data_IF_116828268680
#
_entry.id   IF_116828268680
#
_cell.length_a   1.000
_cell.length_b   1.000
_cell.length_c   1.000
_cell.angle_alpha   90.00
_cell.angle_beta   90.00
_cell.angle_gamma   90.00
#
_symmetry.space_group_name_H-M   'P 1'
#
loop_
_entity.id
_entity.type
_entity.pdbx_description
1 polymer ?
#
# COMPACT_ATOMS: atom_id res chain seq x y z
N UNK A 1 -14.61 17.90 -14.36
CA UNK A 1 -14.44 16.72 -13.21
C UNK A 1 -14.37 16.95 -12.06
N UNK A 2 -15.31 16.63 -11.20
CA UNK A 2 -15.02 17.20 -9.75
C UNK A 2 -14.47 15.72 -9.34
N UNK A 3 -13.77 15.81 -8.23
CA UNK A 3 -13.05 14.75 -7.52
C UNK A 3 -13.93 15.11 -6.17
N UNK A 4 -14.41 13.64 -5.79
CA UNK A 4 -15.37 13.42 -5.20
C UNK A 4 -14.28 12.82 -3.56
N UNK A 5 -14.30 12.74 -2.54
CA UNK A 5 -13.81 12.28 -1.68
C UNK A 5 -14.45 11.92 -0.44
N UNK A 6 -13.91 10.66 -0.11
CA UNK A 6 -14.58 10.16 1.19
C UNK A 6 -13.54 9.23 2.67
N UNK A 7 -13.75 9.84 3.80
CA UNK A 7 -12.63 9.82 4.61
C UNK A 7 -13.55 9.05 5.98
N UNK A 8 -13.11 7.94 6.19
CA UNK A 8 -14.03 7.10 7.69
C UNK A 8 -12.43 6.99 8.43
N UNK A 9 -12.82 7.05 9.59
CA UNK A 9 -11.87 7.15 10.91
C UNK A 9 -13.00 5.87 11.74
N UNK A 10 -12.57 4.79 12.29
CA UNK A 10 -12.95 3.61 12.78
C UNK A 10 -14.49 3.33 11.49
N UNK A 11 -15.76 3.49 12.58
CA UNK A 11 -16.76 3.14 11.56
C UNK A 11 -17.40 4.59 10.51
N UNK A 12 -17.38 5.54 11.76
CA UNK A 12 -17.93 6.64 11.08
C UNK A 12 -17.32 7.71 10.00
N UNK A 13 -18.08 8.47 9.32
CA UNK A 13 -17.84 9.30 8.02
C UNK A 13 -17.01 10.45 8.52
N UNK A 14 -15.90 10.68 8.46
CA UNK A 14 -15.51 12.17 8.78
C UNK A 14 -15.10 13.08 7.43
N UNK A 15 -14.93 14.45 7.70
CA UNK A 15 -14.75 15.06 6.81
C UNK A 15 -13.05 15.37 6.56
N UNK A 16 -12.53 15.27 5.46
CA UNK A 16 -11.06 15.56 4.82
C UNK A 16 -11.23 16.65 4.77
N UNK A 17 -10.39 17.49 5.01
CA UNK A 17 -9.85 18.64 5.42
C UNK A 17 -8.73 19.17 3.94
N UNK A 18 -7.89 18.00 4.39
CA UNK A 18 -6.66 18.15 3.84
C UNK A 18 -6.09 16.42 4.22
N UNK A 19 -5.57 15.95 2.65
CA UNK A 19 -5.11 14.82 2.37
C UNK A 19 -3.65 14.83 2.01
N UNK A 20 -2.72 14.53 2.45
CA UNK A 20 -1.43 13.89 1.83
C UNK A 20 -0.80 12.68 2.03
N UNK A 21 -0.87 12.38 0.52
CA UNK A 21 -0.38 10.55 0.79
C UNK A 21 0.98 9.69 0.26
N UNK A 22 1.18 9.49 0.91
CA UNK A 22 2.60 8.78 0.17
C UNK A 22 2.74 6.82 -0.15
N UNK A 23 2.30 6.47 -1.44
CA UNK A 23 2.55 5.57 -1.47
C UNK A 23 3.73 4.70 -2.11
N UNK A 24 4.33 3.63 -1.78
CA UNK A 24 5.69 3.12 -2.02
C UNK A 24 5.77 1.75 -2.82
N UNK A 25 6.27 1.72 -3.55
CA UNK A 25 6.72 -0.25 -4.04
C UNK A 25 7.37 -0.58 -2.93
N UNK A 26 6.99 -2.02 -2.37
CA UNK A 26 7.73 -2.97 -1.44
C UNK A 26 7.63 -2.42 0.03
N UNK A 27 6.68 -1.00 0.22
CA UNK A 27 7.22 -0.78 1.31
C UNK A 27 5.33 -0.24 2.00
N UNK A 28 5.61 0.05 3.36
CA UNK A 28 3.85 0.61 3.84
C UNK A 28 4.12 2.06 3.68
N UNK A 29 2.97 2.58 2.71
CA UNK A 29 2.47 4.21 2.61
C UNK A 29 2.25 4.78 3.58
N UNK A 30 2.34 6.02 3.49
CA UNK A 30 1.99 6.94 4.81
C UNK A 30 0.77 8.04 4.43
N UNK A 31 0.17 8.66 5.18
CA UNK A 31 -0.87 9.28 4.74
C UNK A 31 -0.83 10.58 6.19
N UNK A 32 -0.68 12.01 5.49
CA UNK A 32 -1.01 12.93 6.81
C UNK A 32 -2.45 13.52 6.34
N UNK A 33 -3.67 13.51 7.17
CA UNK A 33 -5.18 13.26 6.97
C UNK A 33 -5.26 14.64 8.52
N UNK A 34 -5.99 15.97 8.01
CA UNK A 34 -6.58 17.06 8.18
C UNK A 34 -8.09 16.77 8.12
N UNK A 35 -8.59 16.98 9.41
CA UNK A 35 -9.84 16.44 9.96
C UNK A 35 -10.63 17.15 11.11
N UNK A 36 -12.01 17.28 11.02
CA UNK A 36 -12.62 17.80 11.99
C UNK A 36 -13.24 17.04 12.90
N UNK A 37 -12.82 15.65 13.02
CA UNK A 37 -12.98 14.84 13.73
C UNK A 37 -11.84 13.93 14.56
N UNK A 38 -11.81 14.03 15.59
CA UNK A 38 -11.05 13.96 17.08
C UNK A 38 -10.60 12.22 16.43
N UNK A 39 -9.51 11.45 16.39
CA UNK A 39 -9.36 10.45 16.59
C UNK A 39 -9.07 9.76 17.62
N UNK A 40 -9.26 8.15 17.72
CA UNK A 40 -8.07 7.45 18.72
C UNK A 40 -7.01 6.75 18.64
N UNK A 41 -5.88 6.48 18.94
CA UNK A 41 -4.58 5.84 18.19
C UNK A 41 -5.13 4.54 17.71
N UNK A 42 -4.25 3.89 17.13
CA UNK A 42 -4.74 2.91 16.21
C UNK A 42 -5.72 2.54 15.24
N UNK A 43 -6.58 3.38 15.51
CA UNK A 43 -8.02 3.60 14.88
C UNK A 43 -7.65 3.64 13.38
N UNK A 44 -8.61 2.29 12.89
CA UNK A 44 -8.69 2.44 11.34
C UNK A 44 -8.68 3.64 10.66
N UNK A 45 -8.23 3.82 9.13
CA UNK A 45 -8.08 5.17 8.47
C UNK A 45 -8.64 4.65 7.42
N UNK A 46 -9.67 5.17 6.48
CA UNK A 46 -9.98 4.46 5.67
C UNK A 46 -10.14 6.25 4.08
N UNK A 47 -9.37 5.95 3.44
CA UNK A 47 -9.79 7.54 2.41
C UNK A 47 -10.20 6.65 0.63
N UNK A 48 -10.98 6.91 0.84
CA UNK A 48 -11.41 6.85 -0.92
C UNK A 48 -11.76 8.08 -1.56
N UNK A 49 -11.68 7.67 -2.75
CA UNK A 49 -11.75 9.35 -4.08
C UNK A 49 -11.87 8.20 -5.50
N UNK A 50 -12.28 9.31 -6.28
CA UNK A 50 -12.73 9.24 -7.56
C UNK A 50 -13.38 10.29 -8.24
N UNK A 51 -14.07 10.21 -9.17
CA UNK A 51 -14.99 10.88 -10.25
C UNK A 51 -16.39 10.39 -10.63
N UNK A 52 -17.17 11.40 -10.79
CA UNK A 52 -18.33 11.37 -11.14
C UNK A 52 -19.17 10.16 -9.93
N UNK A 53 -19.27 10.19 -8.77
CA UNK A 53 -19.57 9.47 -8.17
C UNK A 53 -19.18 7.80 -7.41
N UNK A 54 -17.83 7.64 -8.88
CA UNK A 54 -17.71 6.25 -8.51
C UNK A 54 -15.79 6.62 -7.73
N UNK A 55 -16.42 6.06 -6.36
CA UNK A 55 -15.28 6.08 -5.17
C UNK A 55 -14.40 4.73 -5.25
N UNK A 56 -12.92 4.58 -4.83
CA UNK A 56 -12.03 3.52 -4.90
C UNK A 56 -11.60 3.80 -3.40
N UNK A 57 -11.42 2.87 -2.95
CA UNK A 57 -10.39 2.94 -1.94
C UNK A 57 -9.07 3.24 -2.06
N UNK A 58 -8.39 4.14 -2.14
CA UNK A 58 -6.80 4.06 -2.48
C UNK A 58 -6.31 4.21 -1.30
N UNK A 59 -6.54 4.80 0.53
CA UNK A 59 -5.49 4.29 1.47
C UNK A 59 -6.07 3.80 2.05
N UNK A 60 -6.03 2.92 3.07
CA UNK A 60 -6.43 1.99 4.25
C UNK A 60 -5.19 1.48 5.00
N UNK A 61 -5.31 2.34 6.25
CA UNK A 61 -4.47 2.33 7.49
C UNK A 61 -4.55 2.44 8.69
N UNK A 62 -4.03 3.09 9.55
CA UNK A 62 -4.55 3.61 11.02
C UNK A 62 -3.56 4.82 11.61
N UNK A 63 -4.31 5.53 12.50
CA UNK A 63 -3.73 6.42 13.25
C UNK A 63 -2.68 5.96 13.82
N UNK A 64 -1.35 6.43 13.65
CA UNK A 64 -0.02 6.27 14.39
C UNK A 64 0.33 7.39 15.16
N UNK A 65 0.26 8.38 15.02
CA UNK A 65 -0.25 9.96 15.98
C UNK A 65 -0.67 10.81 15.41
N UNK A 66 -1.10 11.76 16.36
CA UNK A 66 -2.23 12.76 15.94
C UNK A 66 -1.72 13.98 16.74
N UNK A 67 -2.51 15.30 16.57
CA UNK A 67 -2.11 16.40 16.77
C UNK A 67 -3.55 17.68 16.54
N UNK A 68 -3.47 17.98 17.66
CA UNK A 68 -4.55 19.01 17.50
C UNK A 68 -4.07 20.59 16.78
N UNK A 69 -5.08 20.79 15.70
CA UNK A 69 -4.06 22.02 14.97
C UNK A 69 -4.93 23.52 15.64
N UNK A 70 -6.61 23.33 16.16
CA UNK A 70 -7.27 24.51 16.84
C UNK A 70 -8.37 23.33 17.52
N UNK A 71 -9.47 24.23 17.82
CA UNK A 71 -10.99 23.68 19.35
C UNK A 71 -11.40 22.53 18.36
N UNK A 72 -11.46 22.20 16.75
CA UNK A 72 -12.09 21.31 16.09
C UNK A 72 -11.53 20.78 15.02
N UNK A 73 -9.89 21.11 14.71
CA UNK A 73 -9.04 20.38 13.42
C UNK A 73 -8.12 19.23 13.77
N UNK A 74 -7.96 18.43 13.67
CA UNK A 74 -6.65 17.34 13.85
C UNK A 74 -5.67 17.02 12.49
N UNK A 75 -5.05 17.12 13.16
CA UNK A 75 -3.91 16.39 12.21
C UNK A 75 -3.76 14.90 12.69
N UNK A 76 -3.95 14.08 11.28
CA UNK A 76 -3.40 12.61 11.78
C UNK A 76 -2.11 12.09 10.89
N UNK A 77 -0.94 11.61 11.73
CA UNK A 77 -0.28 10.97 10.95
C UNK A 77 -0.91 8.92 10.59
N UNK A 78 -0.95 8.75 9.57
CA UNK A 78 -1.00 7.49 9.74
C UNK A 78 -0.76 6.54 8.59
N UNK A 79 -0.13 4.92 8.98
CA UNK A 79 0.62 4.24 7.89
C UNK A 79 -0.63 3.09 7.59
N UNK A 80 -0.26 2.83 6.37
CA UNK A 80 -1.04 1.36 6.06
C UNK A 80 -0.87 0.10 7.06
N UNK A 81 -1.39 -0.57 6.83
CA UNK A 81 -2.30 -1.65 7.93
C UNK A 81 0.06 -2.89 7.92
N UNK A 82 -0.21 -3.04 7.20
CA UNK A 82 1.75 -3.44 6.72
C UNK A 82 2.21 -2.66 7.57
N UNK A 83 2.40 -1.67 7.70
CA UNK A 83 3.03 -1.10 8.77
C UNK A 83 3.22 -2.10 9.93
N UNK A 84 2.21 -2.99 10.33
CA UNK A 84 2.46 -3.40 11.55
C UNK A 84 4.01 -4.53 11.72
N UNK A 85 4.20 -4.78 10.31
CA UNK A 85 5.14 -5.68 10.09
C UNK A 85 6.27 -5.06 11.05
N UNK A 86 6.77 -4.02 10.69
CA UNK A 86 7.76 -3.26 11.59
C UNK A 86 8.51 -3.92 13.11
N UNK A 87 7.20 -4.66 13.85
CA UNK A 87 7.13 -5.08 14.93
C UNK A 87 8.51 -6.57 14.66
N UNK A 88 9.06 -6.86 16.16
CA UNK A 88 9.60 -7.93 15.76
C UNK A 88 8.20 -9.41 15.66
N UNK A 89 9.13 -10.35 14.84
CA UNK A 89 8.33 -11.10 14.08
C UNK A 89 9.05 -12.38 14.21
N UNK A 90 9.32 -13.11 15.52
CA UNK A 90 10.29 -14.62 15.41
C UNK A 90 9.71 -15.49 15.17
N UNK A 91 9.69 -16.52 14.16
CA UNK A 91 9.50 -17.27 13.82
C UNK A 91 10.39 -18.49 13.30
N UNK A 92 9.97 -19.82 13.50
CA UNK A 92 11.10 -21.11 13.25
C UNK A 92 9.99 -22.06 12.41
N UNK A 93 9.95 -22.62 11.46
CA UNK A 93 9.51 -23.13 10.47
C UNK A 93 9.91 -23.96 9.71
N UNK A 94 9.51 -25.67 9.68
CA UNK A 94 10.34 -26.01 8.95
C UNK A 94 9.06 -27.38 8.23
N UNK A 95 9.85 -27.54 6.38
CA UNK A 95 8.85 -28.23 5.64
C UNK A 95 7.56 -27.23 5.53
N UNK A 96 7.59 -25.97 5.40
CA UNK A 96 6.51 -25.19 5.38
C UNK A 96 5.95 -24.78 3.78
N UNK A 97 4.99 -24.04 3.50
CA UNK A 97 4.68 -23.39 2.01
C UNK A 97 4.49 -22.47 2.41
N UNK A 98 4.92 -21.23 1.43
CA UNK A 98 4.80 -19.72 1.37
C UNK A 98 3.13 -19.77 2.22
N UNK A 99 2.01 -20.64 1.59
CA UNK A 99 0.72 -19.94 2.27
C UNK A 99 0.92 -20.47 3.48
N UNK A 100 1.65 -21.27 4.80
CA UNK A 100 1.47 -21.82 5.57
C UNK A 100 1.92 -20.95 6.49
N UNK A 101 3.21 -20.46 5.86
CA UNK A 101 4.32 -19.25 6.49
C UNK A 101 2.80 -18.02 6.48
N UNK A 102 2.35 -17.72 5.50
CA UNK A 102 1.73 -16.38 5.17
C UNK A 102 0.46 -16.73 6.65
N UNK A 103 -0.45 -17.49 6.24
CA UNK A 103 -1.40 -17.98 7.62
C UNK A 103 -1.16 -17.77 8.90
N UNK A 104 0.72 -18.25 9.47
CA UNK A 104 1.31 -17.98 10.76
C UNK A 104 1.26 -16.30 10.54
N UNK A 105 1.93 -15.99 9.78
CA UNK A 105 2.25 -14.22 9.94
C UNK A 105 0.53 -13.68 10.10
N UNK A 106 -0.88 -14.30 9.29
CA UNK A 106 -1.89 -13.40 9.76
C UNK A 106 -2.16 -14.23 11.05
N UNK A 107 -1.96 -14.91 11.38
CA UNK A 107 -2.96 -15.56 13.43
C UNK A 107 -2.24 -14.46 14.04
N UNK A 108 -0.55 -14.31 13.94
CA UNK A 108 -0.03 -13.19 15.01
C UNK A 108 -0.38 -11.78 14.36
N UNK A 109 -0.50 -11.74 13.10
CA UNK A 109 -0.65 -9.88 13.34
C UNK A 109 -1.95 -9.48 12.65
N UNK A 110 -2.65 -10.37 12.52
CA UNK A 110 -4.23 -10.29 12.08
C UNK A 110 -4.73 -9.65 10.43
N UNK A 111 -3.06 -9.69 9.55
CA UNK A 111 -3.30 -8.77 9.05
C UNK A 111 -3.26 -10.06 7.60
N UNK A 112 -4.39 -9.82 6.53
CA UNK A 112 -4.84 -10.01 5.46
C UNK A 112 -3.90 -10.28 4.50
N UNK A 113 -3.97 -11.72 3.66
CA UNK A 113 -3.12 -11.86 2.43
C UNK A 113 -3.77 -12.44 1.24
N UNK A 114 -2.72 -11.74 0.08
CA UNK A 114 -3.26 -12.43 -1.44
C UNK A 114 -2.38 -12.95 -2.03
N UNK A 115 -2.40 -14.49 -1.83
CA UNK A 115 -1.02 -15.78 -2.66
C UNK A 115 -1.91 -15.93 -4.22
N UNK A 116 -1.34 -15.14 -5.11
CA UNK A 116 -1.07 -16.22 -6.65
C UNK A 116 -1.52 -17.81 -6.18
N UNK A 117 -2.59 -18.56 -6.87
CA UNK A 117 -2.29 -20.06 -7.01
C UNK A 117 -1.33 -20.34 -7.95
N UNK A 118 -0.11 -20.97 -7.39
CA UNK A 118 1.49 -20.55 -7.92
C UNK A 118 2.18 -22.30 -7.36
N UNK A 119 2.74 -22.57 -8.11
CA UNK A 119 3.61 -23.80 -7.59
C UNK A 119 4.73 -23.63 -6.22
N UNK A 120 4.98 -22.02 -6.42
CA UNK A 120 5.80 -21.68 -5.55
C UNK A 120 5.09 -21.57 -4.52
N UNK A 121 3.86 -21.47 -4.32
CA UNK A 121 3.17 -20.90 -3.05
C UNK A 121 3.03 -22.27 -2.41
N UNK A 122 3.07 -23.40 -3.06
CA UNK A 122 2.57 -25.04 -2.58
C UNK A 122 4.25 -25.56 -2.41
N UNK A 123 5.39 -25.17 -2.90
CA UNK A 123 6.23 -25.95 -2.49
C UNK A 123 6.95 -25.84 -1.07
N UNK A 124 6.98 -26.95 -0.59
CA UNK A 124 7.56 -26.76 1.07
C UNK A 124 9.35 -26.01 1.03
N UNK A 125 9.83 -25.14 1.40
CA UNK A 125 11.31 -25.01 1.87
C UNK A 125 11.38 -25.34 3.45
N UNK A 126 13.01 -26.08 3.40
CA UNK A 126 13.25 -26.74 4.35
C UNK A 126 13.33 -26.01 5.68
N UNK A 127 13.31 -24.88 5.28
CA UNK A 127 13.57 -24.28 7.13
C UNK A 127 13.47 -22.50 6.98
N UNK A 128 12.46 -22.15 7.67
CA UNK A 128 12.12 -20.26 7.28
C UNK A 128 12.33 -20.00 9.04
N UNK A 129 13.23 -19.40 9.06
CA UNK A 129 13.96 -19.11 10.20
C UNK A 129 14.06 -17.07 10.50
N UNK A 130 13.25 -16.71 11.44
CA UNK A 130 13.75 -15.06 11.55
C UNK A 130 13.55 -14.83 12.82
N UNK A 131 14.46 -13.95 13.11
CA UNK A 131 15.15 -13.68 14.17
C UNK A 131 14.44 -11.97 14.73
N UNK A 132 14.16 -11.26 13.25
CA UNK A 132 14.11 -9.23 13.26
C UNK A 132 12.24 -9.43 12.88
N UNK A 133 12.34 -8.25 12.36
CA UNK A 133 11.39 -7.67 11.95
C UNK A 133 10.10 -8.65 10.52
N UNK A 134 8.85 -7.97 11.54
CA UNK A 134 8.00 -8.96 9.85
C UNK A 134 8.46 -8.43 8.67
N UNK A 135 9.06 -7.14 8.17
CA UNK A 135 9.83 -6.73 6.80
C UNK A 135 10.58 -7.68 6.79
N UNK A 136 11.66 -8.20 7.52
CA UNK A 136 12.93 -8.37 7.43
C UNK A 136 12.14 -10.05 6.48
N UNK A 137 10.91 -10.75 7.28
CA UNK A 137 10.61 -11.90 6.92
C UNK A 137 10.06 -11.85 5.68
N UNK A 138 9.06 -10.58 5.54
CA UNK A 138 8.37 -10.51 4.32
C UNK A 138 9.36 -10.48 2.94
N UNK A 139 10.45 -9.63 2.91
CA UNK A 139 11.41 -9.52 1.96
C UNK A 139 12.44 -11.26 1.86
N UNK A 140 12.62 -11.75 2.61
CA UNK A 140 13.46 -13.10 2.95
C UNK A 140 12.42 -13.91 1.90
N UNK A 141 11.36 -13.87 1.90
CA UNK A 141 10.30 -15.00 1.52
C UNK A 141 10.80 -15.21 0.08
N UNK A 142 10.78 -14.18 -0.82
CA UNK A 142 11.35 -14.27 -2.02
C UNK A 142 12.63 -14.89 -2.58
N UNK A 143 13.18 -14.89 -1.62
CA UNK A 143 14.82 -16.03 -2.10
C UNK A 143 14.19 -17.45 -1.71
N UNK A 144 13.50 -17.30 -0.43
CA UNK A 144 13.53 -18.80 0.08
C UNK A 144 12.73 -19.88 -0.57
N UNK A 145 11.80 -18.76 -1.84
CA UNK A 145 10.56 -19.71 -2.12
C UNK A 145 11.28 -19.30 -3.74
N UNK A 146 12.50 -19.17 -3.87
CA UNK A 146 12.82 -18.68 -5.29
C UNK A 146 11.84 -18.26 -6.49
N UNK A 147 11.10 -16.97 -5.85
CA UNK A 147 10.05 -16.12 -6.65
C UNK A 147 11.06 -15.01 -7.30
N UNK A 148 10.85 -15.23 -8.65
CA UNK A 148 11.56 -14.28 -9.77
C UNK A 148 10.40 -12.95 -9.38
N UNK A 149 11.24 -11.74 -9.47
CA UNK A 149 10.64 -10.59 -9.19
C UNK A 149 9.55 -10.36 -7.97
N UNK A 150 9.78 -11.21 -6.92
CA UNK A 150 9.11 -11.31 -5.76
C UNK A 150 8.53 -9.63 -5.12
N UNK A 151 7.21 -9.72 -4.37
CA UNK A 151 7.36 -8.61 -4.34
C UNK A 151 5.97 -8.88 -3.47
N UNK A 152 6.07 -7.79 -1.99
CA UNK A 152 4.71 -7.54 -1.53
C UNK A 152 4.54 -6.35 -1.37
N UNK A 153 2.95 -5.86 -1.08
CA UNK A 153 2.18 -5.01 -1.07
C UNK A 153 0.74 -4.51 -0.85
N UNK A 154 0.39 -3.76 0.25
CA UNK A 154 -0.52 -3.40 0.32
C UNK A 154 -1.68 -3.09 -0.58
N UNK A 155 -2.67 -3.35 -0.68
CA UNK A 155 -3.86 -2.73 -1.55
C UNK A 155 -4.94 -2.01 -0.97
N UNK A 156 -5.58 -1.02 -1.87
CA UNK A 156 -6.40 -0.34 -1.10
C UNK A 156 -7.03 -0.68 -0.75
N UNK A 157 -7.46 -1.97 0.12
CA UNK A 157 -8.58 -2.46 0.69
C UNK A 157 -7.89 -3.27 1.63
N UNK A 158 -6.53 -2.76 2.16
CA UNK A 158 -6.29 -3.16 3.47
C UNK A 158 -5.62 -4.49 3.10
N UNK A 159 -5.57 -5.30 1.85
CA UNK A 159 -5.34 -6.55 2.17
C UNK A 159 -3.47 -6.62 1.27
N UNK A 160 -2.77 -7.52 1.49
CA UNK A 160 -1.33 -7.54 1.44
C UNK A 160 -1.29 -8.36 0.02
N UNK A 161 -0.65 -7.87 -0.86
CA UNK A 161 -0.24 -9.02 -2.35
C UNK A 161 1.02 -9.82 -1.70
N UNK A 162 1.41 -11.03 -2.13
CA UNK A 162 2.37 -11.92 -1.70
C UNK A 162 2.96 -12.64 -3.00
N UNK A 163 3.92 -12.78 -4.00
CA UNK A 163 4.23 -13.17 -4.82
C UNK A 163 5.18 -13.04 -5.80
N UNK A 164 5.24 -13.25 -6.90
CA UNK A 164 5.83 -12.26 -8.39
C UNK A 164 5.44 -11.61 -9.02
N UNK A 165 5.44 -10.39 -9.02
CA UNK A 165 5.07 -9.58 -10.21
C UNK A 165 4.75 -9.43 -10.88
N UNK A 166 4.63 -10.91 -11.93
CA UNK A 166 4.26 -11.21 -12.87
C UNK A 166 3.03 -11.94 -12.84
N UNK A 167 2.44 -12.16 -11.31
CA UNK A 167 1.10 -12.83 -10.63
C UNK A 167 0.76 -11.49 -10.22
N UNK A 168 0.63 -10.34 -10.23
CA UNK A 168 0.42 -8.97 -9.69
C UNK A 168 -1.29 -8.77 -10.58
N UNK A 169 -1.71 -8.02 -9.93
CA UNK A 169 -3.05 -7.49 -10.67
C UNK A 169 -2.20 -6.58 -11.66
N UNK A 170 -1.08 -5.90 -11.82
CA UNK A 170 -0.47 -5.22 -12.47
C UNK A 170 0.01 -5.59 -13.64
N UNK A 171 0.06 -6.60 -13.74
CA UNK A 171 1.11 -7.34 -14.78
C UNK A 171 0.63 -7.18 -15.85
N UNK A 172 1.47 -6.88 -17.09
CA UNK A 172 0.39 -6.91 -18.56
C UNK A 172 -0.43 -5.85 -18.49
N UNK A 173 -0.77 -4.93 -17.70
CA UNK A 173 -1.48 -3.81 -17.66
C UNK A 173 -0.42 -2.45 -18.01
N UNK A 174 -0.36 -2.02 -19.38
CA UNK A 174 -0.20 -0.90 -19.46
C UNK A 174 -0.85 0.51 -19.37
N UNK A 175 -0.76 1.52 -18.79
CA UNK A 175 -1.86 2.01 -18.86
C UNK A 175 -1.11 3.79 -19.99
N UNK A 176 -1.60 3.75 -20.85
CA UNK A 176 -1.62 5.07 -21.49
C UNK A 176 -2.10 6.18 -20.96
N UNK A 177 -0.60 6.87 -20.62
CA UNK A 177 -1.22 8.62 -20.40
C UNK A 177 -0.96 8.97 -21.49
N UNK A 178 -1.67 10.37 -21.89
CA UNK A 178 -1.62 11.18 -22.79
C UNK A 178 -0.51 12.20 -22.05
N UNK A 179 0.56 12.72 -23.42
CA UNK A 179 1.35 13.73 -22.80
C UNK A 179 0.84 15.13 -22.26
N UNK A 180 -0.54 15.32 -22.70
CA UNK A 180 -0.86 16.61 -21.98
C UNK A 180 -1.35 16.76 -20.50
N UNK A 181 -1.37 15.15 -20.22
CA UNK A 181 -1.89 15.48 -18.56
C UNK A 181 -0.82 14.95 -17.79
N UNK A 182 0.87 14.95 -18.42
CA UNK A 182 2.23 15.24 -18.02
C UNK A 182 2.37 16.37 -17.42
N UNK A 183 2.23 16.79 -16.39
CA UNK A 183 2.86 18.38 -16.26
C UNK A 183 4.41 17.90 -15.36
N UNK A 184 5.11 19.33 -15.20
CA UNK A 184 6.26 19.17 -14.66
C UNK A 184 7.60 17.33 -15.05
N UNK A 185 7.58 17.35 -15.75
CA UNK A 185 8.59 16.33 -16.12
C UNK A 185 9.56 16.16 -15.92
N UNK A 186 10.16 15.11 -15.20
CA UNK A 186 11.62 14.97 -14.64
C UNK A 186 11.79 13.69 -15.39
N UNK A 187 13.18 13.39 -15.59
CA UNK A 187 13.94 12.14 -16.08
C UNK A 187 13.28 10.77 -15.47
N UNK A 188 12.76 11.24 -14.30
CA UNK A 188 12.33 9.85 -13.60
C UNK A 188 10.63 10.08 -12.65
N UNK A 189 10.28 10.95 -12.58
CA UNK A 189 9.39 11.48 -12.18
C UNK A 189 8.26 12.52 -12.92
N UNK A 190 6.95 12.74 -12.81
CA UNK A 190 6.12 12.99 -13.30
C UNK A 190 4.65 13.97 -12.45
N UNK A 191 4.30 14.93 -12.54
CA UNK A 191 3.04 15.48 -11.79
C UNK A 191 1.89 15.40 -13.05
N UNK A 192 1.02 14.77 -12.25
CA UNK A 192 -0.26 13.90 -12.94
C UNK A 192 -1.61 14.21 -12.41
N UNK A 193 -2.78 15.11 -13.24
CA UNK A 193 -3.96 14.36 -12.21
C UNK A 193 -4.28 13.04 -11.39
N UNK A 194 -4.96 13.35 -10.40
CA UNK A 194 -5.27 12.26 -9.55
C UNK A 194 -5.91 11.15 -9.96
N UNK A 195 -5.56 10.05 -9.93
CA UNK A 195 -6.49 8.86 -10.44
C UNK A 195 -6.13 7.75 -9.55
N UNK A 196 -7.27 7.42 -9.07
CA UNK A 196 -7.61 6.53 -7.78
C UNK A 196 -7.15 4.87 -8.13
N UNK A 197 -6.92 4.91 -9.80
CA UNK A 197 -5.98 3.03 -9.96
C UNK A 197 -5.08 3.19 -10.39
N UNK A 198 -4.35 4.56 -9.64
CA UNK A 198 -2.91 4.22 -9.78
C UNK A 198 -2.68 3.75 -8.46
N UNK A 199 -1.18 2.73 -8.79
CA UNK A 199 -1.07 1.99 -7.24
C UNK A 199 0.75 2.13 -7.22
N UNK A 200 1.79 2.02 -6.54
CA UNK A 200 2.63 1.40 -6.93
C UNK A 200 3.12 -0.29 -7.70
N UNK A 201 4.10 -0.17 -8.35
CA UNK A 201 3.89 -1.44 -9.48
C UNK A 201 3.35 -1.58 -10.60
N UNK A 202 2.55 -0.53 -10.67
CA UNK A 202 1.76 -0.26 -11.92
C UNK A 202 2.65 0.02 -13.47
N UNK A 203 2.45 -0.03 -14.73
CA UNK A 203 3.26 0.39 -15.59
C UNK A 203 2.59 1.68 -15.92
N UNK A 204 3.11 2.79 -16.39
CA UNK A 204 2.57 3.62 -16.95
C UNK A 204 3.51 4.31 -18.57
N UNK A 205 3.17 4.37 -19.32
CA UNK A 205 3.92 4.47 -20.36
C UNK A 205 5.20 3.65 -20.76
N UNK A 206 4.58 2.22 -20.10
CA UNK A 206 6.03 1.26 -20.12
C UNK A 206 6.64 1.22 -18.85
N UNK A 207 6.74 2.15 -18.40
CA UNK A 207 7.81 2.44 -17.41
C UNK A 207 7.18 1.69 -15.59
N UNK A 208 7.93 1.54 -14.51
CA UNK A 208 7.20 0.61 -13.92
C UNK A 208 6.70 1.58 -12.48
N UNK A 209 5.82 2.20 -12.24
CA UNK A 209 5.48 3.57 -10.47
C UNK A 209 6.22 2.94 -9.77
N UNK A 210 7.43 3.35 -8.94
CA UNK A 210 8.00 3.46 -7.61
C UNK A 210 7.28 3.72 -6.54
N UNK A 211 6.99 5.05 -6.63
CA UNK A 211 6.30 6.05 -5.29
C UNK A 211 5.29 7.10 -6.14
N UNK A 212 4.33 7.07 -5.53
CA UNK A 212 3.13 7.75 -5.47
C UNK A 212 2.47 8.75 -4.67
N UNK A 213 2.77 9.57 -4.44
CA UNK A 213 2.33 11.27 -3.41
C UNK A 213 1.50 11.51 -3.79
N UNK A 214 0.42 11.69 -3.35
CA UNK A 214 -1.16 12.40 -3.91
C UNK A 214 -0.83 13.80 -2.75
N UNK A 215 -1.32 14.67 -3.71
CA UNK A 215 -1.31 15.87 -2.65
C UNK A 215 -2.75 16.58 -3.35
N UNK A 216 -3.76 16.65 -2.66
CA UNK A 216 -4.99 17.22 -3.04
C UNK A 216 -5.44 16.69 -4.28
N UNK A 217 -5.89 17.37 -5.48
CA UNK A 217 -6.03 16.95 -6.86
C UNK A 217 -4.80 16.32 -8.01
N UNK A 218 -3.43 16.37 -7.01
CA UNK A 218 -2.70 15.70 -8.24
C UNK A 218 -1.50 14.29 -7.64
N UNK A 219 -1.20 14.04 -8.55
CA UNK A 219 0.12 12.60 -7.73
C UNK A 219 1.36 13.26 -8.44
N UNK A 220 2.31 13.09 -7.98
CA UNK A 220 3.20 12.91 -8.25
C UNK A 220 4.22 11.76 -7.99
N UNK A 221 4.16 11.11 -9.35
CA UNK A 221 4.60 9.71 -9.83
C UNK A 221 5.98 9.82 -9.95
N UNK A 222 6.96 8.71 -8.95
CA UNK A 222 8.42 8.46 -9.40
C UNK A 222 8.59 6.99 -10.10
N UNK A 223 9.39 7.12 -11.21
CA UNK A 223 9.11 6.02 -11.86
C UNK A 223 11.12 4.98 -11.05
N UNK A 224 10.97 3.58 -11.46
CA UNK A 224 11.58 2.84 -10.84
C UNK A 224 12.78 3.22 -12.42
N UNK A 225 14.32 3.19 -11.64
CA UNK A 225 15.69 3.26 -12.09
C UNK A 225 15.38 2.18 -12.92
N UNK A 226 16.13 1.94 -14.04
CA UNK A 226 16.21 0.47 -15.29
C UNK A 226 17.33 0.25 -14.34
#
# INVERSE_FOLDING_TARGET
MKLNERLYIGKDEAKAIDVVANLNYRSPGTATIVTDTQPNMRQIVAYECGYNGKLMRWFMGYVESYRQINSNVYSLFCRELSAGLRNSLPLAMQHKTLIEVINRITAITGLQFIIPDRDYAKTPAAHIINHATGYTLMDDLGDVYGIDRYMWQQQGDGRIFVGSWYDSPWYGKNIPLPHDYINNAQTNSAQIPMNPLFRPGMLINGERVRTIELNKSKMQIQWMTK
#
